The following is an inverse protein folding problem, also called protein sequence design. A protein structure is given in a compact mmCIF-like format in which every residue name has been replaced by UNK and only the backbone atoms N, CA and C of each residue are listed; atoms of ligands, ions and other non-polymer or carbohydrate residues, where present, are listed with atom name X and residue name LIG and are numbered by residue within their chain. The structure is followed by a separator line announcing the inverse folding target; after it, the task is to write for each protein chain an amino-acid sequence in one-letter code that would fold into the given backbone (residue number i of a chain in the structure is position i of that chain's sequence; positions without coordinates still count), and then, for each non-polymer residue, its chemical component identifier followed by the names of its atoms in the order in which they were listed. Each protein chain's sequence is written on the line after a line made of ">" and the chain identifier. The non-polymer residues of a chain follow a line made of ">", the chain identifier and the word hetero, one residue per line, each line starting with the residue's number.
data_IF_866973444342
#
_entry.id   IF_866973444342
#
_cell.length_a   1.000
_cell.length_b   1.000
_cell.length_c   1.000
_cell.angle_alpha   90.00
_cell.angle_beta   90.00
_cell.angle_gamma   90.00
#
_symmetry.space_group_name_H-M   'P 1'
#
loop_
_entity.id
_entity.type
_entity.pdbx_description
1 polymer ?
#
# COMPACT_ATOMS: atom_id res chain seq x y z
N UNK A 1 -8.24 -29.96 -9.38
CA UNK A 1 -9.53 -28.46 -9.54
C UNK A 1 -9.01 -28.36 -8.14
N UNK A 2 -9.36 -26.55 -7.75
CA UNK A 2 -9.28 -26.24 -6.72
C UNK A 2 -10.51 -25.64 -6.72
N UNK A 3 -11.56 -25.86 -5.66
CA UNK A 3 -12.67 -25.86 -5.94
C UNK A 3 -13.11 -24.68 -5.12
N UNK A 4 -13.75 -23.07 -4.89
CA UNK A 4 -14.02 -22.48 -4.36
C UNK A 4 -14.16 -22.53 -3.08
N UNK A 5 -13.62 -21.62 -1.91
CA UNK A 5 -13.48 -21.58 -0.54
C UNK A 5 -12.20 -22.39 -0.38
N UNK A 6 -11.27 -22.73 -1.36
CA UNK A 6 -10.21 -23.52 -0.93
C UNK A 6 -9.19 -22.15 -0.43
N UNK A 7 -8.44 -22.45 0.40
CA UNK A 7 -7.20 -21.53 0.80
C UNK A 7 -5.84 -22.06 1.23
N UNK A 8 -4.38 -21.03 1.48
CA UNK A 8 -3.41 -21.37 1.59
C UNK A 8 -3.08 -20.23 2.16
N UNK A 9 -1.57 -20.86 2.75
CA UNK A 9 -0.91 -19.82 3.60
C UNK A 9 0.14 -19.79 2.60
N UNK A 10 0.56 -17.91 3.08
CA UNK A 10 1.71 -17.52 1.43
C UNK A 10 2.14 -16.40 2.08
N UNK A 11 3.31 -15.68 1.83
CA UNK A 11 4.49 -14.99 1.72
C UNK A 11 4.02 -13.74 1.29
N UNK A 12 4.00 -12.79 1.57
CA UNK A 12 4.45 -11.52 0.90
C UNK A 12 5.87 -11.43 0.22
N UNK A 13 6.07 -11.02 -0.72
CA UNK A 13 7.60 -10.95 -1.10
C UNK A 13 7.59 -9.31 -1.12
N UNK A 14 7.17 -8.50 -2.16
CA UNK A 14 7.23 -7.45 -2.61
C UNK A 14 6.30 -6.56 -1.46
N UNK A 15 6.86 -5.56 -0.93
CA UNK A 15 5.99 -4.66 -0.38
C UNK A 15 5.39 -3.71 -1.21
N UNK A 16 4.12 -2.96 -0.55
CA UNK A 16 3.67 -2.34 -1.70
C UNK A 16 3.05 -1.18 -1.07
N UNK A 17 3.27 0.64 -1.24
CA UNK A 17 2.61 1.93 -1.07
C UNK A 17 1.44 2.05 -1.68
N UNK A 18 0.53 2.11 -0.98
CA UNK A 18 -0.71 2.51 -2.09
C UNK A 18 -1.53 3.72 -1.84
N UNK A 19 -1.48 4.57 -2.65
CA UNK A 19 -2.49 5.51 -2.59
C UNK A 19 -3.96 4.98 -2.84
N UNK A 20 -5.33 5.53 -1.83
CA UNK A 20 -6.81 5.37 -2.66
C UNK A 20 -6.82 5.54 -4.02
N UNK A 21 -7.61 4.61 -4.72
CA UNK A 21 -8.41 4.59 -6.07
C UNK A 21 -6.88 4.03 -7.18
N UNK A 22 -5.81 4.13 -6.47
CA UNK A 22 -4.71 2.86 -7.21
C UNK A 22 -4.26 1.39 -7.20
N UNK A 23 -4.13 0.98 -7.89
CA UNK A 23 -4.26 -0.27 -7.88
C UNK A 23 -2.46 -0.98 -8.49
N UNK A 24 -1.77 -1.44 -7.13
CA UNK A 24 -0.07 -1.89 -7.52
C UNK A 24 -0.25 -3.39 -7.68
N UNK A 25 0.29 -3.87 -8.20
CA UNK A 25 0.71 -5.67 -8.03
C UNK A 25 1.99 -5.80 -7.04
N UNK A 26 1.14 -7.31 -6.53
CA UNK A 26 2.13 -7.63 -5.20
C UNK A 26 2.32 -8.95 -5.66
N UNK A 27 3.63 -9.23 -5.24
CA UNK A 27 4.20 -10.95 -5.70
C UNK A 27 4.11 -11.61 -4.32
N UNK A 28 3.48 -13.10 -4.03
CA UNK A 28 3.18 -13.31 -3.20
C UNK A 28 4.25 -14.94 -3.69
N UNK A 29 4.91 -15.86 -2.82
CA UNK A 29 4.90 -17.03 -2.79
C UNK A 29 4.01 -17.99 -2.06
N UNK A 30 3.54 -19.23 -2.31
CA UNK A 30 2.60 -19.29 -1.37
C UNK A 30 3.63 -21.13 -0.92
N UNK A 31 3.29 -21.35 0.58
CA UNK A 31 4.37 -21.41 1.64
C UNK A 31 3.76 -23.07 2.08
N UNK A 32 2.70 -23.20 1.38
CA UNK A 32 2.23 -24.58 1.87
C UNK A 32 0.98 -25.07 1.04
N UNK A 33 0.47 -26.61 1.17
CA UNK A 33 -0.26 -26.77 -0.05
C UNK A 33 -1.81 -26.23 0.42
N UNK A 34 -2.96 -25.89 -0.62
CA UNK A 34 -3.91 -25.99 -0.44
C UNK A 34 -4.62 -26.44 0.36
N UNK A 35 -5.50 -26.49 0.82
CA UNK A 35 -6.73 -27.22 1.50
C UNK A 35 -7.99 -26.66 1.02
N UNK A 36 -8.31 -27.44 0.28
CA UNK A 36 -9.98 -27.51 -0.19
C UNK A 36 -10.70 -28.04 0.96
N UNK A 37 -11.81 -27.75 0.32
CA UNK A 37 -12.97 -28.71 1.51
C UNK A 37 -13.15 -29.88 1.95
N UNK A 38 -13.55 -30.50 2.91
CA UNK A 38 -13.02 -31.83 3.46
C UNK A 38 -11.63 -32.30 3.76
N UNK A 39 -10.55 -31.34 4.10
CA UNK A 39 -9.06 -31.36 4.24
C UNK A 39 -8.55 -32.31 3.46
N UNK A 40 -8.90 -31.41 1.77
CA UNK A 40 -8.61 -32.44 0.60
C UNK A 40 -6.92 -31.05 0.35
N UNK A 41 -6.06 -31.91 0.24
CA UNK A 41 -4.30 -31.42 -0.09
C UNK A 41 -4.20 -31.33 -1.04
N UNK A 42 -3.53 -30.02 -1.92
CA UNK A 42 -3.22 -29.82 -3.26
C UNK A 42 -1.75 -29.33 -3.01
N UNK A 43 -0.95 -29.79 -3.48
CA UNK A 43 0.60 -29.10 -3.13
C UNK A 43 0.75 -28.16 -4.03
N UNK A 44 0.74 -26.87 -4.15
CA UNK A 44 1.20 -25.95 -4.86
C UNK A 44 1.86 -25.26 -4.11
N UNK A 45 3.22 -25.28 -3.02
CA UNK A 45 4.39 -25.17 -2.45
C UNK A 45 5.23 -24.63 -3.42
N UNK A 46 5.81 -23.15 -3.39
CA UNK A 46 6.61 -22.79 -4.36
C UNK A 46 6.15 -22.19 -5.50
N UNK A 47 4.68 -22.12 -5.89
CA UNK A 47 3.84 -21.20 -6.35
C UNK A 47 4.51 -19.71 -6.48
N UNK A 48 4.33 -19.05 -7.08
CA UNK A 48 3.75 -17.70 -7.19
C UNK A 48 2.55 -17.18 -7.44
N UNK A 49 1.89 -16.34 -6.86
CA UNK A 49 1.00 -15.46 -7.42
C UNK A 49 1.56 -14.17 -7.56
N UNK A 50 0.24 -13.63 -7.97
CA UNK A 50 0.75 -12.20 -8.16
C UNK A 50 -0.87 -11.52 -7.75
N UNK A 51 -1.72 -10.56 -7.04
CA UNK A 51 -2.37 -9.63 -6.88
C UNK A 51 -2.21 -8.20 -6.56
N UNK A 52 -3.34 -7.66 -7.13
CA UNK A 52 -3.52 -6.25 -7.28
C UNK A 52 -3.95 -6.05 -5.61
N UNK A 53 -3.06 -4.95 -5.11
CA UNK A 53 -3.05 -4.31 -3.90
C UNK A 53 -3.72 -3.04 -3.94
N UNK A 54 -5.03 -2.36 -3.69
CA UNK A 54 -5.72 -1.09 -3.37
C UNK A 54 -5.39 -0.89 -2.36
N UNK A 55 -5.34 0.70 -1.58
CA UNK A 55 -5.25 1.39 -0.21
C UNK A 55 -6.45 1.73 -0.02
N UNK A 56 -7.26 1.58 1.19
CA UNK A 56 -8.01 2.03 2.03
C UNK A 56 -7.82 2.75 3.08
N UNK A 57 -7.85 3.82 2.96
CA UNK A 57 -7.22 4.88 4.05
C UNK A 57 -8.74 5.23 4.97
N UNK A 58 -9.14 5.12 5.27
CA UNK A 58 -10.35 5.20 6.22
C UNK A 58 -10.45 3.92 6.98
N UNK A 59 -10.12 2.67 6.45
CA UNK A 59 -9.26 1.30 7.26
C UNK A 59 -8.00 1.51 8.03
N UNK A 60 -7.35 2.19 7.54
CA UNK A 60 -5.90 1.54 7.00
C UNK A 60 -5.10 0.33 6.63
N UNK A 61 -6.01 -0.09 5.71
CA UNK A 61 -5.82 -1.31 4.94
C UNK A 61 -5.74 -1.33 3.77
N UNK A 62 -4.92 -2.37 3.03
CA UNK A 62 -4.81 -2.58 2.01
C UNK A 62 -5.49 -4.19 1.27
N UNK A 63 -6.05 -3.77 0.54
CA UNK A 63 -7.16 -4.77 -0.19
C UNK A 63 -6.35 -5.56 -0.78
N UNK A 64 -6.43 -6.65 -1.24
CA UNK A 64 -5.56 -7.29 -1.78
C UNK A 64 -6.54 -8.63 -3.02
N UNK A 65 -6.10 -8.56 -3.98
CA UNK A 65 -7.11 -9.43 -4.89
C UNK A 65 -5.80 -10.24 -5.91
N UNK A 66 -6.41 -11.62 -5.33
CA UNK A 66 -5.10 -12.65 -6.47
C UNK A 66 -5.80 -12.46 -7.85
N UNK A 67 -4.85 -12.15 -8.64
CA UNK A 67 -5.29 -12.58 -10.25
C UNK A 67 -4.47 -13.25 -10.98
N UNK A 68 -3.50 -13.88 -10.60
CA UNK A 68 -2.65 -14.80 -11.72
C UNK A 68 -1.70 -15.59 -10.61
N UNK A 69 -1.49 -16.81 -11.02
CA UNK A 69 -0.86 -17.91 -10.22
C UNK A 69 -0.16 -18.24 -11.23
N UNK A 70 1.07 -18.66 -11.28
CA UNK A 70 2.38 -19.32 -12.05
C UNK A 70 3.11 -20.59 -10.98
N UNK A 71 3.16 -21.58 -11.64
CA UNK A 71 4.07 -22.67 -11.03
C UNK A 71 4.60 -22.93 -11.70
N UNK A 72 6.10 -23.55 -11.42
CA UNK A 72 7.11 -24.52 -12.38
C UNK A 72 7.44 -25.57 -11.71
N UNK A 73 6.62 -26.97 -12.28
CA UNK A 73 7.08 -28.40 -12.29
C UNK A 73 8.81 -28.42 -11.67
N UNK A 74 8.90 -29.91 -11.40
CA UNK A 74 10.28 -29.45 -10.86
C UNK A 74 11.24 -30.55 -12.15
N UNK A 75 10.19 -30.83 -13.13
CA UNK A 75 10.60 -31.53 -14.61
C UNK A 75 10.73 -29.78 -15.65
N UNK A 76 10.48 -28.78 -15.14
CA UNK A 76 10.69 -27.80 -15.90
C UNK A 76 9.25 -27.15 -16.37
N UNK A 77 8.02 -28.38 -16.64
CA UNK A 77 6.89 -27.58 -17.15
C UNK A 77 6.44 -26.46 -16.46
N UNK A 78 5.74 -25.11 -16.96
CA UNK A 78 5.24 -24.39 -16.52
C UNK A 78 3.95 -24.24 -16.39
N UNK A 79 3.08 -23.48 -15.83
CA UNK A 79 1.80 -23.45 -16.01
C UNK A 79 1.26 -22.09 -15.29
N UNK A 80 0.50 -21.49 -16.02
CA UNK A 80 -0.05 -19.84 -15.50
C UNK A 80 -1.92 -19.86 -15.71
N UNK A 81 -2.37 -19.13 -14.71
CA UNK A 81 -3.68 -19.69 -14.77
C UNK A 81 -4.22 -18.20 -14.39
N UNK A 82 -4.64 -17.50 -15.04
CA UNK A 82 -6.06 -16.29 -14.05
C UNK A 82 -6.74 -17.35 -12.77
N UNK A 83 -6.72 -16.52 -11.70
CA UNK A 83 -7.23 -16.68 -10.80
C UNK A 83 -8.03 -15.60 -9.97
N UNK A 84 -9.28 -16.17 -9.14
CA UNK A 84 -10.05 -14.89 -8.42
C UNK A 84 -9.98 -15.24 -7.09
N UNK A 85 -9.70 -14.45 -6.38
CA UNK A 85 -8.96 -14.86 -4.53
C UNK A 85 -9.02 -13.26 -4.11
N UNK A 86 -9.01 -13.50 -2.53
CA UNK A 86 -8.65 -12.39 -1.65
C UNK A 86 -7.75 -12.84 -0.79
N UNK A 87 -6.93 -11.90 -0.32
CA UNK A 87 -6.26 -11.91 0.86
C UNK A 87 -6.45 -12.00 2.08
N UNK A 88 -6.56 -12.26 3.05
CA UNK A 88 -6.56 -12.41 4.48
C UNK A 88 -5.35 -11.69 5.35
N UNK A 89 -5.50 -11.38 6.28
CA UNK A 89 -4.33 -11.25 6.93
C UNK A 89 -3.86 -12.05 8.04
N UNK A 90 -2.64 -12.53 8.37
CA UNK A 90 -2.80 -13.42 8.96
C UNK A 90 -2.77 -13.65 10.86
N UNK A 91 -2.72 -11.95 11.24
CA UNK A 91 -2.70 -11.42 12.15
C UNK A 91 -4.33 -11.50 13.09
N UNK A 92 -4.74 -11.02 12.11
CA UNK A 92 -6.24 -10.73 12.68
C UNK A 92 -7.76 -11.66 11.88
N UNK A 93 -7.13 -12.39 10.86
CA UNK A 93 -8.05 -12.96 10.20
C UNK A 93 -9.16 -12.70 9.08
N UNK A 94 -8.78 -11.09 9.24
CA UNK A 94 -9.28 -9.85 8.64
C UNK A 94 -9.66 -9.88 7.06
N UNK A 95 -10.31 -9.69 6.38
CA UNK A 95 -10.26 -9.09 4.66
C UNK A 95 -8.95 -8.09 5.03
N UNK A 96 -8.35 -7.97 3.86
CA UNK A 96 -7.57 -6.89 3.97
C UNK A 96 -6.38 -7.01 4.75
N UNK A 97 -5.56 -6.41 4.46
CA UNK A 97 -3.79 -6.40 5.66
C UNK A 97 -4.07 -4.77 6.34
N UNK A 98 -3.86 -5.06 7.53
CA UNK A 98 -3.05 -3.97 8.02
C UNK A 98 -2.03 -3.36 7.52
N UNK A 99 -2.23 -2.26 7.33
CA UNK A 99 -1.01 -0.91 6.53
C UNK A 99 -0.77 -0.55 7.74
N UNK A 100 0.71 0.78 7.08
CA UNK A 100 1.33 1.74 7.94
C UNK A 100 0.10 2.98 7.16
N UNK A 101 0.01 4.17 7.51
CA UNK A 101 -0.30 5.40 7.09
C UNK A 101 0.72 6.31 6.72
N UNK A 102 0.90 6.71 5.10
CA UNK A 102 2.63 7.29 5.25
C UNK A 102 1.62 8.56 4.66
N UNK A 103 1.58 9.34 5.82
CA UNK A 103 1.21 10.47 5.13
C UNK A 103 2.71 12.17 5.45
N UNK A 104 3.02 12.22 4.11
CA UNK A 104 3.87 12.92 3.97
C UNK A 104 3.45 14.72 4.35
N UNK A 105 2.13 15.00 4.26
CA UNK A 105 1.03 16.17 4.42
C UNK A 105 1.30 17.25 5.18
N UNK A 106 2.02 15.95 7.07
CA UNK A 106 2.66 16.81 8.08
C UNK A 106 3.98 18.04 8.07
N UNK A 107 4.94 17.38 7.43
CA UNK A 107 5.80 17.84 7.17
C UNK A 107 5.59 19.08 6.16
N UNK A 108 4.89 18.91 5.10
CA UNK A 108 4.75 20.06 4.41
C UNK A 108 3.83 20.97 4.59
N UNK A 109 2.58 20.67 5.65
CA UNK A 109 1.86 21.67 6.30
C UNK A 109 3.01 22.81 7.36
N UNK A 110 3.83 21.63 7.94
CA UNK A 110 4.80 22.41 9.25
C UNK A 110 5.63 23.35 8.96
N UNK A 111 6.19 23.28 7.12
CA UNK A 111 6.95 24.22 6.33
C UNK A 111 5.77 25.39 5.72
N UNK A 112 4.78 25.60 5.35
CA UNK A 112 3.90 25.92 4.94
C UNK A 112 3.48 27.22 6.35
N UNK A 113 3.42 26.44 7.56
CA UNK A 113 2.65 27.04 8.62
C UNK A 113 4.33 28.22 9.28
N UNK A 114 5.19 27.36 9.36
CA UNK A 114 6.35 28.29 9.28
C UNK A 114 6.45 29.53 8.65
N UNK A 115 6.37 29.30 7.43
CA UNK A 115 6.71 30.13 6.43
C UNK A 115 5.14 31.30 6.92
N UNK A 116 4.12 30.80 6.60
CA UNK A 116 2.96 31.90 7.36
C UNK A 116 3.67 32.78 8.66
N UNK A 117 4.18 32.31 9.50
CA UNK A 117 4.66 33.19 11.10
C UNK A 117 5.38 34.31 10.12
N UNK A 118 6.74 33.84 9.72
CA UNK A 118 7.29 34.33 8.77
C UNK A 118 6.63 36.05 8.08
N UNK A 119 5.62 35.77 7.24
CA UNK A 119 5.04 36.58 6.67
C UNK A 119 4.00 37.26 7.68
N UNK A 120 3.68 36.89 8.39
CA UNK A 120 2.75 37.34 9.75
C UNK A 120 3.85 38.36 10.48
N UNK A 121 4.68 38.20 10.89
CA UNK A 121 5.86 39.08 11.35
C UNK A 121 6.36 40.56 10.63
N UNK A 122 6.59 39.81 9.41
CA UNK A 122 7.03 40.73 8.30
C UNK A 122 5.58 42.05 7.77
N UNK A 123 4.60 41.54 8.20
CA UNK A 123 3.40 42.09 7.94
C UNK A 123 3.21 43.28 9.40
N UNK A 124 3.61 42.55 10.38
CA UNK A 124 2.90 42.95 11.87
C UNK A 124 4.64 44.54 11.86
N UNK A 125 5.58 44.13 11.28
CA UNK A 125 7.01 44.96 11.27
C UNK A 125 6.31 46.21 10.11
N UNK A 126 5.79 45.93 9.01
CA UNK A 126 5.18 46.98 8.33
C UNK A 126 4.24 48.26 8.52
N UNK A 127 3.33 47.15 9.36
CA UNK A 127 2.37 47.75 9.85
C UNK A 127 2.70 49.25 11.01
N UNK A 128 3.86 48.61 11.72
CA UNK A 128 4.36 49.15 12.55
C UNK A 128 5.07 50.72 12.62
N UNK A 129 5.60 50.67 10.90
CA UNK A 129 6.19 51.81 10.21
C UNK A 129 5.63 52.90 9.37
N UNK A 130 4.00 52.37 9.19
CA UNK A 130 2.86 53.18 8.81
C UNK A 130 1.72 53.69 9.86
N UNK A 131 1.34 54.98 9.42
CA UNK A 131 0.09 56.00 10.37
C UNK A 131 -0.84 55.67 9.56
N UNK A 132 -2.11 55.07 10.01
CA UNK A 132 -3.34 55.38 8.68
C UNK A 132 -4.49 56.58 9.94
N UNK A 133 -4.27 57.54 9.02
CA UNK A 133 -4.96 58.96 9.04
C UNK A 133 -6.49 59.07 8.63
N UNK A 134 -7.54 58.70 8.94
CA UNK A 134 -8.59 58.73 8.75
C UNK A 134 -9.41 59.73 8.76
N UNK A 135 -9.87 60.16 7.50
CA UNK A 135 -10.51 61.53 7.34
C UNK A 135 -12.15 61.59 7.51
N UNK A 136 -12.52 62.90 8.01
CA UNK A 136 -13.96 62.46 8.55
C UNK A 136 -14.76 62.75 7.62
N UNK A 137 -14.04 62.87 6.35
CA UNK A 137 -15.05 62.52 5.28
C UNK A 137 -15.05 61.07 4.40
N UNK A 138 -14.30 60.00 4.87
CA UNK A 138 -14.61 58.37 4.97
C UNK A 138 -13.29 58.36 3.85
N UNK A 139 -12.82 59.03 3.52
CA UNK A 139 -10.89 58.38 3.02
C UNK A 139 -9.83 57.81 4.36
N UNK A 140 -9.21 57.04 4.05
CA UNK A 140 -8.16 56.17 5.18
C UNK A 140 -7.35 56.46 4.12
N UNK A 141 -5.51 57.55 4.19
CA UNK A 141 -4.61 57.37 3.96
C UNK A 141 -3.72 56.86 4.11
N UNK A 142 -2.78 55.99 4.17
CA UNK A 142 -1.33 55.34 4.76
C UNK A 142 -0.77 56.16 4.80
N UNK A 143 0.44 56.50 5.48
CA UNK A 143 1.70 57.73 5.29
C UNK A 143 2.97 56.53 5.43
N UNK A 144 3.70 56.62 5.00
CA UNK A 144 4.68 56.10 5.68
C UNK A 144 5.66 57.35 6.83
N UNK A 145 5.74 56.58 8.00
CA UNK A 145 6.03 57.53 9.11
C UNK A 145 7.53 57.13 9.94
N UNK A 146 7.92 55.77 9.47
CA UNK A 146 9.24 55.03 10.30
C UNK A 146 9.93 55.13 8.80
N UNK A 147 10.99 53.96 9.11
CA UNK A 147 12.30 53.91 8.92
C UNK A 147 11.59 52.90 7.48
N UNK A 148 11.84 53.59 6.12
CA UNK A 148 11.70 53.24 5.03
C UNK A 148 12.47 51.58 4.30
N UNK A 149 14.24 51.77 4.83
CA UNK A 149 14.27 50.32 4.45
C UNK A 149 13.56 49.19 5.39
N UNK A 150 13.16 49.27 6.60
CA UNK A 150 12.31 48.41 7.56
C UNK A 150 11.11 47.94 6.78
N UNK A 151 10.60 49.13 6.23
CA UNK A 151 9.59 48.77 5.91
C UNK A 151 9.40 48.05 4.30
N UNK A 152 10.45 48.15 3.36
CA UNK A 152 10.91 47.50 2.47
C UNK A 152 11.77 46.26 2.76
N UNK A 153 12.02 46.02 3.65
CA UNK A 153 13.04 44.19 3.61
C UNK A 153 11.74 44.05 4.56
N UNK A 154 11.07 44.19 5.21
CA UNK A 154 9.82 43.49 5.93
C UNK A 154 8.86 43.14 4.58
N UNK A 155 8.66 44.12 4.17
CA UNK A 155 7.29 43.77 3.21
C UNK A 155 7.97 42.63 2.13
N UNK A 156 9.54 42.93 1.81
CA UNK A 156 9.76 41.84 0.99
C UNK A 156 9.89 40.38 1.36
N UNK A 157 10.39 40.32 2.63
CA UNK A 157 10.32 39.15 3.41
C UNK A 157 8.97 38.82 3.86
N UNK A 158 8.03 39.36 3.92
CA UNK A 158 6.49 38.72 3.84
C UNK A 158 5.82 38.71 2.76
N UNK A 159 6.35 38.70 1.97
CA UNK A 159 5.92 38.74 0.35
C UNK A 159 6.30 37.39 0.44
N UNK A 160 7.64 37.21 0.05
CA UNK A 160 8.33 36.13 -0.59
C UNK A 160 8.12 34.99 0.77
N UNK A 161 7.84 35.16 1.92
CA UNK A 161 7.26 33.95 2.85
C UNK A 161 6.05 33.46 2.41
N UNK A 162 5.13 34.34 2.03
CA UNK A 162 3.55 34.43 1.77
C UNK A 162 3.58 33.53 0.03
N UNK A 163 4.51 33.81 -0.76
CA UNK A 163 4.83 33.02 -2.25
C UNK A 163 4.92 31.35 -1.80
N UNK A 164 6.11 31.74 -0.34
CA UNK A 164 6.50 29.88 -0.28
C UNK A 164 5.30 29.51 0.42
N UNK A 165 4.60 29.90 1.35
CA UNK A 165 3.63 29.42 2.06
C UNK A 165 2.39 28.57 0.87
N UNK A 166 2.56 29.78 0.40
CA UNK A 166 1.16 29.25 -0.63
C UNK A 166 1.51 27.87 -1.75
N UNK A 167 3.04 27.82 -2.56
CA UNK A 167 3.94 27.26 -2.31
C UNK A 167 3.57 25.32 -2.02
N UNK A 168 3.94 25.89 -1.14
CA UNK A 168 3.94 24.50 0.04
C UNK A 168 2.64 24.05 0.08
N UNK A 169 1.53 25.03 -0.21
CA UNK A 169 0.08 24.15 0.11
C UNK A 169 -0.16 23.76 -0.63
N UNK A 170 -0.26 23.83 -2.12
CA UNK A 170 -0.33 23.29 -3.12
C UNK A 170 0.39 22.08 -3.26
N UNK A 171 1.53 22.01 -2.87
CA UNK A 171 2.68 20.89 -3.04
C UNK A 171 1.86 19.74 -2.18
N UNK A 172 1.30 20.21 -0.94
CA UNK A 172 0.37 19.41 0.00
C UNK A 172 -1.11 19.16 -0.46
N UNK A 173 -1.64 19.24 -1.03
CA UNK A 173 -2.95 19.47 -2.02
C UNK A 173 -2.53 18.00 -3.22
N UNK A 174 -1.27 18.17 -3.89
CA UNK A 174 -0.80 16.77 -4.58
C UNK A 174 -0.40 15.61 -3.90
N UNK A 175 0.13 15.71 -2.58
CA UNK A 175 0.46 14.34 -2.15
C UNK A 175 -0.47 13.59 -1.71
N UNK A 176 -1.00 12.51 -2.08
CA UNK A 176 -1.69 11.78 -1.62
C UNK A 176 -1.34 11.04 -0.89
N UNK A 177 -2.26 10.70 0.54
CA UNK A 177 -1.66 9.81 1.12
C UNK A 177 -1.76 8.42 0.83
N UNK A 178 -0.84 7.23 1.37
CA UNK A 178 -0.73 5.85 0.69
C UNK A 178 -0.58 5.04 2.74
N UNK A 179 -1.05 3.67 1.90
CA UNK A 179 -0.79 2.74 2.91
C UNK A 179 0.18 2.04 2.41
N UNK A 180 1.32 1.80 3.50
CA UNK A 180 2.76 0.93 3.18
C UNK A 180 1.87 -0.57 3.88
N UNK A 181 2.01 -1.82 3.09
CA UNK A 181 2.09 -3.05 3.58
C UNK A 181 3.93 -3.35 3.41
N UNK A 182 4.63 -3.78 4.17
CA UNK A 182 5.67 -4.58 4.42
C UNK A 182 5.98 -5.80 3.89
N UNK A 183 7.05 -5.94 3.07
CA UNK A 183 7.43 -7.33 2.52
C UNK A 183 7.52 -8.50 3.40
N UNK A 184 7.70 -9.82 3.15
CA UNK A 184 8.11 -11.06 4.41
C UNK A 184 6.53 -10.98 5.14
N UNK A 185 5.79 -10.59 5.49
CA UNK A 185 4.60 -10.82 6.30
C UNK A 185 3.46 -11.87 5.81
N UNK A 186 3.38 -12.76 6.01
CA UNK A 186 2.52 -14.36 6.15
C UNK A 186 0.67 -13.53 5.69
N UNK A 187 0.07 -14.02 5.18
CA UNK A 187 -1.02 -14.07 4.66
C UNK A 187 -1.82 -15.17 4.20
N UNK A 188 -3.12 -15.49 4.66
CA UNK A 188 -4.42 -16.36 3.51
C UNK A 188 -4.55 -15.71 2.26
N UNK A 189 -4.46 -16.82 1.78
CA UNK A 189 -5.39 -16.33 0.30
C UNK A 189 -6.46 -17.16 -0.01
N UNK A 190 -7.55 -17.08 -0.52
CA UNK A 190 -9.17 -17.29 -0.37
C UNK A 190 -9.11 -17.71 -1.72
N UNK A 191 -9.43 -18.62 -2.34
CA UNK A 191 -10.70 -18.50 -3.84
C UNK A 191 -11.73 -18.52 -3.77
N UNK A 192 -12.27 -17.40 -4.76
CA UNK A 192 -13.83 -17.10 -4.72
C UNK A 192 -14.11 -17.85 -5.70
N UNK A 193 -13.75 -18.42 -6.92
CA UNK A 193 -13.95 -19.37 -7.84
C UNK A 193 -12.98 -20.35 -8.19
N UNK A 194 -13.55 -21.59 -8.19
CA UNK A 194 -13.01 -22.91 -8.89
C UNK A 194 -11.56 -22.26 -10.14
N UNK A 195 -10.98 -23.08 -9.70
CA UNK A 195 -9.41 -22.98 -10.82
C UNK A 195 -9.24 -24.55 -11.40
N UNK A 196 -9.23 -24.42 -12.37
CA UNK A 196 -8.62 -25.23 -12.76
C UNK A 196 -7.23 -25.69 -13.57
N UNK A 197 -6.56 -26.68 -12.58
CA UNK A 197 -5.39 -27.34 -12.68
C UNK A 197 -5.03 -28.03 -13.62
N UNK A 198 -3.94 -27.92 -13.98
CA UNK A 198 -3.38 -29.18 -15.32
C UNK A 198 -3.18 -30.63 -14.25
N UNK A 199 -3.84 -31.84 -14.80
CA UNK A 199 -3.72 -33.48 -14.30
C UNK A 199 -2.18 -33.41 -14.34
N UNK A 200 -1.38 -33.11 -15.38
CA UNK A 200 0.02 -33.71 -15.39
C UNK A 200 0.89 -32.77 -14.61
N UNK A 201 0.39 -31.58 -13.93
CA UNK A 201 1.18 -31.17 -12.70
C UNK A 201 1.14 -32.02 -11.66
N UNK A 202 0.53 -32.80 -11.35
CA UNK A 202 -0.24 -33.40 -10.18
C UNK A 202 0.41 -34.84 -10.30
N UNK A 203 0.12 -35.26 -11.01
CA UNK A 203 0.94 -36.91 -11.47
C UNK A 203 2.51 -36.97 -10.31
N UNK A 204 1.71 -37.03 -8.84
CA UNK A 204 3.27 -38.00 -8.19
C UNK A 204 3.61 -39.13 -9.41
N UNK A 205 5.36 -39.04 -9.25
CA UNK A 205 5.71 -40.29 -9.89
C UNK A 205 5.34 -40.90 -8.72
N UNK A 206 4.89 -42.21 -9.10
CA UNK A 206 4.84 -43.15 -8.75
C UNK A 206 6.69 -43.61 -9.10
N UNK A 207 7.59 -43.05 -7.55
CA UNK A 207 9.25 -43.69 -7.58
C UNK A 207 8.81 -45.52 -7.58
N UNK A 208 9.31 -45.86 -8.25
CA UNK A 208 9.32 -47.42 -7.86
C UNK A 208 9.91 -48.53 -7.14
N UNK A 209 10.20 -47.30 -5.86
CA UNK A 209 10.68 -47.99 -4.78
C UNK A 209 8.79 -48.05 -3.82
N UNK A 210 8.43 -47.64 -4.12
CA UNK A 210 6.57 -47.95 -2.99
C UNK A 210 5.75 -48.82 -3.48
N UNK A 211 5.87 -49.89 -4.53
CA UNK A 211 5.40 -51.09 -4.74
C UNK A 211 5.97 -52.22 -3.89
N UNK A 212 7.67 -52.51 -3.48
CA UNK A 212 8.49 -52.83 -2.90
C UNK A 212 7.45 -53.17 -1.12
N UNK A 213 7.22 -51.88 -0.61
CA UNK A 213 6.61 -52.15 0.76
C UNK A 213 5.56 -53.27 0.95
N UNK A 214 4.10 -52.76 -0.27
CA UNK A 214 2.96 -53.68 -0.18
C UNK A 214 3.41 -55.14 -0.50
N UNK A 215 3.85 -55.35 -1.24
CA UNK A 215 4.38 -56.78 -1.74
C UNK A 215 5.07 -57.60 -0.61
N UNK A 216 6.04 -56.66 0.14
CA UNK A 216 6.29 -57.65 1.07
C UNK A 216 5.53 -57.73 2.63
N UNK A 217 4.36 -56.67 2.67
CA UNK A 217 3.56 -57.42 3.72
C UNK A 217 2.37 -58.42 3.20
N UNK A 218 1.90 -58.37 1.76
CA UNK A 218 0.90 -59.44 1.93
C UNK A 218 1.54 -61.02 2.01
N UNK A 219 2.95 -61.07 1.76
CA UNK A 219 3.41 -62.40 2.09
C UNK A 219 3.80 -62.87 2.96
N UNK A 220 3.79 -61.82 4.29
CA UNK A 220 3.86 -62.48 5.70
C UNK A 220 2.55 -62.59 6.20
N UNK A 221 1.51 -62.42 5.40
CA UNK A 221 0.08 -63.00 6.33
C UNK A 221 -0.51 -63.93 5.77
N UNK A 222 0.25 -64.59 4.49
CA UNK A 222 0.02 -66.21 4.11
C UNK A 222 0.67 -67.29 5.05
#
# INVERSE_FOLDING_TARGET
>A
MLPSGSYVKAKIMTGVDVPEGKTYPVLMVLDYSYVAPNDHKIDLTGCFMIAKAEGNLSTERVQMQATKMSCVSRKGKMFEREVNGFVADNRDGSFAMQGKVNSKQGRVAAMAFLSGIVQGVGQAVQAAQTSQSVNPLGGSNSVLTGDSTKYMVAGGAANAAGMVAQWYLQQAQSLLPTVEVGSGRDVWIVMKDKVSLPEEFFKKERTEGDEGIYSYFSRVLD
#
